data_IF_308861952201
#
_entry.id   IF_308861952201
#
_cell.length_a   1.000
_cell.length_b   1.000
_cell.length_c   1.000
_cell.angle_alpha   90.00
_cell.angle_beta   90.00
_cell.angle_gamma   90.00
#
_symmetry.space_group_name_H-M   'P 1'
#
loop_
_entity.id
_entity.type
_entity.pdbx_description
1 polymer ?
#
# COMPACT_ATOMS: atom_id res chain seq x y z
N UNK A 1 -15.38 -6.96 -17.46
CA UNK A 1 -14.11 -7.23 -17.03
C UNK A 1 -14.11 -8.86 -16.19
N UNK A 2 -12.83 -9.34 -16.45
CA UNK A 2 -12.90 -10.33 -15.25
C UNK A 2 -12.58 -10.03 -13.63
N UNK A 3 -13.51 -10.17 -12.84
CA UNK A 3 -12.54 -9.84 -11.23
C UNK A 3 -11.67 -10.34 -11.45
N UNK A 4 -10.81 -9.66 -11.20
CA UNK A 4 -9.20 -10.52 -10.83
C UNK A 4 -8.78 -10.19 -9.30
N UNK A 5 -10.12 -10.49 -8.50
CA UNK A 5 -10.19 -10.71 -7.35
C UNK A 5 -9.42 -9.44 -6.18
N UNK A 6 -8.84 -8.39 -7.09
CA UNK A 6 -8.29 -7.05 -5.88
C UNK A 6 -9.22 -6.34 -5.33
N UNK A 7 -9.21 -6.24 -3.82
CA UNK A 7 -9.80 -5.62 -3.30
C UNK A 7 -8.85 -4.70 -3.05
N UNK A 8 -9.05 -2.98 -2.83
CA UNK A 8 -8.37 -1.87 -2.42
C UNK A 8 -9.49 -0.82 -1.23
N UNK A 9 -8.48 -0.39 -0.36
CA UNK A 9 -9.32 1.05 0.48
C UNK A 9 -7.85 1.81 0.36
N UNK A 10 -8.82 2.64 0.01
CA UNK A 10 -8.39 4.11 0.01
C UNK A 10 -8.06 4.76 1.09
N UNK A 11 -7.05 6.29 1.07
CA UNK A 11 -7.39 6.84 2.44
C UNK A 11 -6.79 7.89 2.24
N UNK A 12 -7.63 8.61 1.69
CA UNK A 12 -7.71 10.12 0.97
C UNK A 12 -6.84 11.21 2.30
N UNK A 13 -5.78 11.57 1.98
CA UNK A 13 -5.39 13.04 3.34
C UNK A 13 -5.14 14.12 2.44
N UNK A 14 -6.30 14.74 2.89
CA UNK A 14 -6.15 16.42 2.56
C UNK A 14 -5.13 16.87 3.78
N UNK A 15 -3.87 17.15 3.28
CA UNK A 15 -2.85 17.92 3.89
C UNK A 15 -3.11 19.26 4.13
N UNK A 16 -2.71 20.03 5.49
CA UNK A 16 -2.95 21.31 6.10
C UNK A 16 -2.66 22.36 5.34
N UNK A 17 -2.24 23.26 5.16
CA UNK A 17 -1.84 24.82 4.94
C UNK A 17 -1.60 25.09 3.23
N UNK A 18 -2.66 24.58 2.66
CA UNK A 18 -2.08 24.23 1.23
C UNK A 18 -0.54 23.00 0.76
N UNK A 19 -0.27 22.24 1.48
CA UNK A 19 0.54 21.24 0.60
C UNK A 19 0.23 20.24 0.13
N UNK A 20 0.47 19.61 -0.60
CA UNK A 20 -0.57 18.88 -1.76
C UNK A 20 -1.09 17.39 -0.96
N UNK A 21 -2.33 16.93 -1.23
CA UNK A 21 -2.73 16.01 -0.86
C UNK A 21 -2.13 14.14 -1.09
N UNK A 22 -2.38 13.77 -0.11
CA UNK A 22 -1.44 12.72 -0.87
C UNK A 22 -3.02 11.44 -0.40
N UNK A 23 -3.40 10.01 -1.33
CA UNK A 23 -4.22 9.34 -1.12
C UNK A 23 -2.96 7.97 -1.27
N UNK A 24 -3.13 7.67 0.10
CA UNK A 24 -2.82 6.07 0.32
C UNK A 24 -3.74 5.29 0.17
N UNK A 25 -3.32 3.76 -1.04
CA UNK A 25 -3.82 2.71 -1.00
C UNK A 25 -3.72 1.45 -0.95
N UNK A 26 -4.58 0.46 0.10
CA UNK A 26 -3.70 -0.66 0.45
C UNK A 26 -5.02 -1.16 -0.71
N UNK A 27 -3.91 -2.73 -1.07
CA UNK A 27 -4.98 -3.66 -1.46
C UNK A 27 -4.20 -5.40 -0.53
N UNK A 28 -5.40 -5.97 -1.17
CA UNK A 28 -5.21 -7.56 -1.37
C UNK A 28 -6.14 -8.40 -2.33
N UNK A 29 -5.47 -9.66 -2.37
CA UNK A 29 -5.71 -10.22 -3.71
C UNK A 29 -7.02 -11.42 -2.91
N UNK A 30 -8.06 -11.71 -3.51
CA UNK A 30 -9.06 -13.01 -2.81
C UNK A 30 -8.69 -13.66 -4.30
N UNK A 31 -8.19 -14.87 -3.77
CA UNK A 31 -8.22 -16.34 -4.32
C UNK A 31 -9.05 -17.48 -3.87
N UNK A 32 -8.84 -18.46 -4.11
CA UNK A 32 -9.99 -19.80 -4.17
C UNK A 32 -9.80 -20.07 -3.11
N UNK A 33 -8.33 -19.92 -2.45
CA UNK A 33 -8.35 -19.94 -0.75
C UNK A 33 -8.04 -19.26 0.88
N UNK A 34 -8.55 -17.72 -0.05
CA UNK A 34 -8.12 -16.37 0.47
C UNK A 34 -9.33 -15.30 0.43
N UNK A 35 -9.71 -15.36 1.42
CA UNK A 35 -11.33 -14.31 1.52
C UNK A 35 -10.99 -12.70 1.94
N UNK A 36 -10.95 -11.91 1.11
CA UNK A 36 -10.82 -10.56 1.79
C UNK A 36 -11.92 -9.79 2.23
N UNK A 37 -11.67 -8.97 3.21
CA UNK A 37 -12.73 -7.95 3.70
C UNK A 37 -11.99 -6.88 4.01
N UNK A 38 -13.23 -5.57 3.84
CA UNK A 38 -12.23 -4.09 3.98
C UNK A 38 -13.31 -3.32 5.42
N UNK A 39 -12.40 -2.65 6.00
CA UNK A 39 -12.46 -1.95 6.97
C UNK A 39 -12.31 -0.29 6.32
N UNK A 40 -13.38 0.51 5.20
CA UNK A 40 -13.04 1.21 4.60
C UNK A 40 -12.57 2.63 5.66
N UNK A 41 -13.28 2.61 7.22
CA UNK A 41 -12.57 3.84 7.96
C UNK A 41 -13.14 3.30 9.06
N UNK A 42 -12.07 3.65 10.55
CA UNK A 42 -12.28 3.48 11.30
C UNK A 42 -11.66 4.40 12.20
N UNK A 43 -12.28 5.35 13.30
CA UNK A 43 -11.24 6.23 14.32
C UNK A 43 -10.92 5.69 14.99
N UNK A 44 -9.45 6.96 15.24
CA UNK A 44 -8.10 6.52 15.45
C UNK A 44 -8.15 7.51 16.90
N UNK A 45 -8.69 9.06 16.59
CA UNK A 45 -8.71 9.78 17.69
C UNK A 45 -9.79 10.99 17.13
N UNK A 46 -9.93 11.50 18.09
CA UNK A 46 -11.22 12.84 17.57
C UNK A 46 -12.78 12.45 17.95
N UNK A 47 -13.31 13.56 16.94
CA UNK A 47 -14.62 13.34 17.08
C UNK A 47 -15.38 12.61 16.23
N UNK A 48 -15.04 12.37 15.04
CA UNK A 48 -15.32 11.63 13.95
C UNK A 48 -16.31 10.28 14.34
N UNK A 49 -17.60 10.70 14.17
CA UNK A 49 -18.29 9.22 14.12
C UNK A 49 -18.39 8.37 13.15
N UNK A 50 -18.23 6.78 13.70
CA UNK A 50 -18.09 5.93 12.96
C UNK A 50 -17.43 4.53 13.92
N UNK A 51 -17.05 3.67 13.29
CA UNK A 51 -16.45 2.42 13.85
C UNK A 51 -15.21 2.94 14.59
N UNK A 52 -15.04 2.41 15.98
CA UNK A 52 -13.77 3.11 16.63
C UNK A 52 -12.69 1.90 16.51
N UNK A 53 -11.37 2.34 16.65
CA UNK A 53 -10.45 1.46 16.46
C UNK A 53 -10.28 0.00 17.59
N UNK A 54 -11.47 0.35 18.38
CA UNK A 54 -11.14 -0.81 19.18
C UNK A 54 -12.44 -1.61 19.18
N UNK A 55 -14.09 -1.36 18.22
CA UNK A 55 -14.64 -2.34 17.62
C UNK A 55 -13.97 -2.81 16.71
N UNK A 56 -13.19 -2.37 15.56
CA UNK A 56 -12.31 -2.68 14.62
C UNK A 56 -11.47 -3.75 14.87
N UNK A 57 -10.80 -3.57 15.97
CA UNK A 57 -9.95 -4.36 16.44
C UNK A 57 -10.49 -6.08 16.73
N UNK A 58 -12.04 -5.68 18.05
CA UNK A 58 -12.62 -6.71 18.43
C UNK A 58 -13.30 -7.36 17.40
N UNK A 59 -13.56 -7.04 16.36
CA UNK A 59 -14.64 -7.74 15.06
C UNK A 59 -13.43 -8.76 14.25
N UNK A 60 -11.82 -8.06 13.93
CA UNK A 60 -10.64 -9.31 13.72
C UNK A 60 -10.56 -9.92 14.47
N UNK A 61 -10.46 -9.58 15.81
CA UNK A 61 -9.85 -10.48 17.06
C UNK A 61 -11.14 -11.90 16.96
N UNK A 62 -12.03 -11.44 16.78
CA UNK A 62 -13.43 -12.49 16.44
C UNK A 62 -14.05 -13.35 15.98
N UNK A 63 -13.77 -12.70 14.72
CA UNK A 63 -13.98 -13.28 13.16
C UNK A 63 -12.83 -13.44 12.78
N UNK A 64 -11.67 -12.96 12.39
CA UNK A 64 -10.49 -13.50 11.53
C UNK A 64 -10.92 -12.07 10.13
N UNK A 65 -11.79 -11.17 10.43
CA UNK A 65 -12.62 -10.51 8.83
C UNK A 65 -13.18 -9.01 9.62
N UNK A 66 -13.68 -9.01 8.63
CA UNK A 66 -14.20 -7.08 8.74
C UNK A 66 -15.77 -7.84 8.24
N UNK A 67 -16.18 -9.00 7.70
CA UNK A 67 -17.60 -8.79 6.96
C UNK A 67 -18.34 -8.30 8.04
N UNK A 68 -18.88 -8.84 9.44
CA UNK A 68 -20.18 -8.54 10.46
C UNK A 68 -20.00 -7.15 10.85
N UNK A 69 -18.36 -5.98 10.28
CA UNK A 69 -18.60 -4.83 10.79
C UNK A 69 -19.66 -4.17 9.62
N UNK A 70 -20.30 -3.41 10.76
CA UNK A 70 -21.23 -2.69 10.19
C UNK A 70 -20.81 -1.07 9.63
N UNK A 71 -19.66 -1.27 8.54
CA UNK A 71 -19.47 0.18 8.42
C UNK A 71 -20.24 0.30 7.38
N UNK A 72 -20.62 1.71 6.61
CA UNK A 72 -21.47 2.48 5.75
C UNK A 72 -20.98 2.06 4.42
N UNK A 73 -19.52 1.50 4.43
CA UNK A 73 -19.53 1.35 2.95
C UNK A 73 -19.22 2.49 2.19
N UNK A 74 -19.43 3.97 2.24
CA UNK A 74 -19.06 4.56 1.38
C UNK A 74 -17.91 5.66 2.25
N UNK A 75 -16.95 6.00 2.30
CA UNK A 75 -15.70 6.94 2.41
C UNK A 75 -16.48 8.31 3.26
N UNK A 76 -16.51 8.40 4.04
CA UNK A 76 -17.12 10.11 5.17
C UNK A 76 -15.81 10.66 5.50
N UNK A 77 -15.62 12.00 4.76
CA UNK A 77 -14.83 12.34 5.49
C UNK A 77 -14.28 12.64 6.73
N UNK A 78 -13.34 12.65 7.35
CA UNK A 78 -13.32 12.90 9.01
C UNK A 78 -13.32 14.45 8.94
N UNK A 79 -14.02 14.56 10.43
CA UNK A 79 -13.89 15.78 11.11
C UNK A 79 -12.69 16.43 11.78
N UNK A 80 -12.10 17.80 11.58
CA UNK A 80 -11.22 18.38 11.98
C UNK A 80 -10.62 18.23 12.58
N UNK A 81 -9.67 18.15 13.26
CA UNK A 81 -8.90 17.34 14.34
C UNK A 81 -8.89 16.12 14.60
N UNK A 82 -9.98 15.28 14.12
CA UNK A 82 -9.68 13.57 13.86
C UNK A 82 -9.04 13.32 12.96
N UNK A 83 -8.56 11.55 13.42
CA UNK A 83 -7.99 10.93 12.86
C UNK A 83 -8.60 9.34 12.52
N UNK A 84 -8.41 9.26 11.28
CA UNK A 84 -9.03 8.07 10.99
C UNK A 84 -7.86 6.60 10.07
N UNK A 85 -8.11 5.68 10.14
CA UNK A 85 -7.22 4.72 9.34
C UNK A 85 -8.62 3.23 8.81
N UNK A 86 -7.48 3.00 8.03
CA UNK A 86 -8.84 1.81 6.92
C UNK A 86 -7.65 0.40 7.07
N UNK A 87 -8.69 -0.14 6.63
CA UNK A 87 -8.24 -1.53 7.45
C UNK A 87 -8.12 -2.58 5.91
N UNK A 88 -7.68 -3.48 5.66
CA UNK A 88 -8.05 -5.00 4.56
C UNK A 88 -7.76 -6.10 5.51
N UNK A 89 -8.53 -7.19 5.63
CA UNK A 89 -8.07 -8.46 5.72
C UNK A 89 -8.13 -9.66 4.85
N UNK A 90 -7.29 -10.24 4.97
CA UNK A 90 -7.32 -11.29 4.22
C UNK A 90 -7.44 -12.88 5.29
N UNK A 91 -8.27 -13.58 4.96
CA UNK A 91 -8.62 -14.58 5.91
C UNK A 91 -8.25 -16.11 5.09
N UNK A 92 -7.95 -16.91 5.73
CA UNK A 92 -7.83 -18.30 5.08
C UNK A 92 -7.89 -19.00 6.35
N UNK A 93 -8.11 -20.51 5.79
CA UNK A 93 -7.58 -21.43 6.56
C UNK A 93 -6.63 -22.50 6.05
N UNK A 94 -5.47 -22.91 6.60
CA UNK A 94 -4.28 -23.65 6.08
C UNK A 94 -4.64 -25.09 6.84
N UNK A 95 -4.52 -26.17 5.78
CA UNK A 95 -4.64 -27.41 6.48
C UNK A 95 -3.47 -27.82 7.14
N UNK A 96 -3.15 -29.12 7.33
CA UNK A 96 -2.14 -29.47 7.89
C UNK A 96 -1.75 -29.98 6.93
N UNK A 97 -0.02 -29.72 6.73
CA UNK A 97 0.80 -30.09 5.64
C UNK A 97 0.84 -29.29 4.48
N UNK A 98 0.19 -27.84 4.03
CA UNK A 98 -0.66 -26.79 3.47
C UNK A 98 0.33 -25.68 3.36
N UNK A 99 0.58 -24.98 2.58
CA UNK A 99 1.26 -23.37 2.28
C UNK A 99 -0.25 -22.67 1.70
N UNK A 100 -0.33 -21.47 2.50
CA UNK A 100 -0.94 -20.44 1.69
C UNK A 100 -0.56 -19.41 1.51
N UNK A 101 -0.22 -18.38 0.77
CA UNK A 101 0.10 -17.20 -0.04
C UNK A 101 -0.91 -16.44 -0.01
N UNK A 102 -0.51 -15.01 0.68
CA UNK A 102 -1.04 -14.35 0.78
C UNK A 102 -0.39 -12.49 0.22
N UNK A 103 -1.22 -12.01 -0.84
CA UNK A 103 -0.64 -10.85 -1.47
C UNK A 103 -1.35 -9.49 -0.73
N UNK A 104 -0.08 -8.75 -0.44
CA UNK A 104 -0.82 -7.62 0.11
C UNK A 104 0.06 -6.14 -0.91
N UNK A 105 -0.49 -5.24 -1.10
CA UNK A 105 0.14 -3.87 -1.32
C UNK A 105 -0.16 -2.81 -1.15
N UNK A 106 0.81 -1.67 -0.88
CA UNK A 106 0.96 -0.63 -0.32
C UNK A 106 1.46 0.41 -1.60
N UNK A 107 0.33 1.47 -1.47
CA UNK A 107 0.56 2.54 -2.32
C UNK A 107 0.54 3.71 -1.74
N UNK A 108 1.09 4.83 -2.24
CA UNK A 108 0.74 6.36 -2.08
C UNK A 108 1.06 6.98 -3.26
N UNK A 109 -0.09 8.18 -3.71
CA UNK A 109 -0.47 9.18 -4.33
C UNK A 109 -0.19 10.61 -4.65
N UNK A 110 1.35 11.24 -4.06
CA UNK A 110 1.35 12.53 -3.67
C UNK A 110 1.54 13.19 -5.18
N UNK A 111 1.51 13.47 -5.88
CA UNK A 111 1.81 14.33 -7.73
C UNK A 111 2.91 14.83 -7.17
N UNK A 112 2.80 16.37 -6.39
CA UNK A 112 3.70 17.46 -6.68
C UNK A 112 4.34 17.55 -5.28
N UNK A 113 5.83 17.49 -6.25
CA UNK A 113 6.81 18.29 -4.79
C UNK A 113 6.62 19.74 -5.21
N UNK A 114 6.55 20.30 -3.84
CA UNK A 114 6.70 21.73 -3.76
C UNK A 114 8.24 22.27 -3.30
N UNK A 115 8.74 23.27 -4.07
CA UNK A 115 10.35 23.72 -3.02
C UNK A 115 10.16 25.03 -2.99
N UNK A 116 11.07 25.44 -1.69
CA UNK A 116 10.68 26.60 -1.43
C UNK A 116 10.50 27.88 -2.19
N UNK A 117 11.33 27.65 -3.32
CA UNK A 117 11.19 28.25 -4.18
C UNK A 117 9.78 28.87 -4.82
N UNK A 118 9.20 28.10 -4.29
CA UNK A 118 7.60 28.42 -4.75
C UNK A 118 7.38 27.63 -6.14
N UNK A 119 8.58 27.00 -6.57
CA UNK A 119 7.80 26.06 -7.91
C UNK A 119 7.30 24.81 -7.38
N UNK A 120 6.75 24.24 -8.17
CA UNK A 120 5.70 23.02 -8.26
C UNK A 120 6.29 21.66 -8.86
N UNK A 121 6.68 20.65 -9.41
CA UNK A 121 6.99 20.23 -10.46
C UNK A 121 5.84 18.72 -10.43
N UNK A 122 6.22 18.04 -10.83
CA UNK A 122 5.10 16.61 -10.67
C UNK A 122 6.38 15.45 -10.66
N UNK A 123 5.98 14.32 -10.02
CA UNK A 123 7.25 13.42 -9.97
C UNK A 123 7.05 12.67 -10.79
N UNK A 124 7.75 12.00 -11.13
CA UNK A 124 7.78 10.96 -12.67
C UNK A 124 6.77 10.25 -12.78
N UNK A 125 6.17 9.43 -11.69
CA UNK A 125 5.75 8.32 -11.89
C UNK A 125 3.98 9.15 -12.36
N UNK A 126 3.63 9.73 -12.23
CA UNK A 126 2.63 10.43 -12.99
C UNK A 126 2.68 10.79 -14.55
N UNK A 127 3.90 10.05 -14.86
CA UNK A 127 3.34 10.52 -16.33
C UNK A 127 2.83 8.36 -16.62
N UNK A 128 2.89 7.85 -15.96
CA UNK A 128 2.36 6.63 -16.04
C UNK A 128 0.83 6.28 -15.60
N UNK A 129 0.80 6.95 -14.54
CA UNK A 129 -0.70 6.83 -13.97
C UNK A 129 -1.68 8.35 -13.73
N UNK A 130 -1.34 9.39 -14.63
CA UNK A 130 -1.61 10.73 -15.06
C UNK A 130 -1.97 11.44 -13.51
N UNK A 131 -2.77 12.42 -13.60
CA UNK A 131 -2.89 13.55 -12.49
C UNK A 131 -3.98 13.29 -11.79
N UNK A 132 -4.71 12.41 -11.95
CA UNK A 132 -6.17 12.62 -11.78
C UNK A 132 -6.75 11.30 -11.33
N UNK A 133 -7.72 10.60 -9.89
CA UNK A 133 -8.28 10.00 -10.07
C UNK A 133 -7.96 8.36 -9.51
N UNK A 134 -8.33 7.99 -8.70
CA UNK A 134 -8.01 6.34 -8.12
C UNK A 134 -6.26 5.90 -8.93
N UNK A 135 -5.63 7.14 -8.77
CA UNK A 135 -3.91 6.44 -9.29
C UNK A 135 -2.99 5.57 -8.57
N UNK A 136 -3.80 5.88 -6.65
CA UNK A 136 -3.01 4.70 -5.80
C UNK A 136 -3.98 3.76 -5.82
N UNK A 137 -4.93 3.80 -6.23
CA UNK A 137 -5.61 1.82 -6.10
C UNK A 137 -5.06 1.72 -7.29
N UNK A 138 -4.80 2.21 -8.23
CA UNK A 138 -3.94 1.54 -9.81
C UNK A 138 -2.58 1.38 -9.80
N UNK A 139 -1.63 1.91 -8.67
CA UNK A 139 -0.54 1.41 -8.50
C UNK A 139 -0.87 0.00 -7.63
N UNK A 140 -1.33 0.37 -6.87
CA UNK A 140 -1.69 -0.66 -5.67
C UNK A 140 -2.20 -1.90 -6.67
N UNK A 141 -3.00 -1.97 -7.63
CA UNK A 141 -3.45 -2.62 -8.03
C UNK A 141 -2.26 -3.55 -8.87
N UNK A 142 -1.36 -2.48 -9.68
CA UNK A 142 -0.48 -3.29 -10.55
C UNK A 142 0.18 -4.08 -9.68
N UNK A 143 0.43 -3.45 -8.01
CA UNK A 143 1.92 -4.32 -7.35
C UNK A 143 1.20 -5.41 -7.27
N UNK A 144 0.10 -5.84 -7.28
CA UNK A 144 -0.30 -7.09 -6.84
C UNK A 144 -0.75 -7.99 -7.75
N UNK A 145 -0.84 -7.33 -9.21
CA UNK A 145 -0.88 -8.28 -10.25
C UNK A 145 0.70 -8.33 -10.85
N UNK A 146 1.52 -7.35 -10.62
CA UNK A 146 2.88 -7.49 -11.51
C UNK A 146 4.20 -7.83 -10.37
N UNK A 147 3.89 -8.21 -8.78
CA UNK A 147 4.67 -8.37 -8.17
C UNK A 147 5.97 -9.63 -8.53
N UNK A 148 5.06 -10.86 -8.87
CA UNK A 148 6.16 -11.77 -9.23
C UNK A 148 6.98 -11.79 -10.41
N UNK A 149 6.39 -10.79 -11.36
CA UNK A 149 7.39 -10.33 -12.51
C UNK A 149 8.60 -9.72 -12.39
N UNK A 150 8.36 -8.80 -10.88
CA UNK A 150 9.24 -7.72 -10.42
C UNK A 150 9.90 -8.14 -9.75
N UNK A 151 9.86 -9.96 -8.85
CA UNK A 151 10.79 -10.46 -8.57
C UNK A 151 11.27 -10.92 -9.04
N UNK A 152 10.89 -11.27 -10.09
CA UNK A 152 11.83 -11.76 -11.00
C UNK A 152 13.09 -11.17 -11.84
N UNK A 153 12.71 -9.96 -11.89
CA UNK A 153 13.54 -8.85 -12.45
C UNK A 153 14.67 -8.90 -11.06
N UNK A 154 14.20 -8.36 -10.21
CA UNK A 154 15.00 -8.63 -9.02
C UNK A 154 16.34 -9.44 -8.79
N UNK A 155 15.57 -10.59 -8.60
CA UNK A 155 16.78 -11.45 -8.55
C UNK A 155 17.33 -11.93 -9.85
N UNK A 156 16.74 -11.46 -11.06
CA UNK A 156 17.78 -12.08 -12.15
C UNK A 156 19.19 -10.68 -12.23
N UNK A 157 18.99 -9.53 -11.94
CA UNK A 157 19.97 -8.32 -11.96
C UNK A 157 21.16 -8.86 -10.44
N UNK A 158 20.49 -9.26 -9.52
CA UNK A 158 21.21 -9.40 -8.41
C UNK A 158 22.21 -11.25 -8.13
N UNK A 159 21.45 -11.96 -9.14
CA UNK A 159 21.90 -13.15 -9.65
C UNK A 159 23.50 -13.21 -9.80
N UNK A 160 23.82 -12.47 -10.67
CA UNK A 160 25.49 -12.68 -11.25
C UNK A 160 26.26 -12.68 -10.06
N UNK A 161 26.60 -11.84 -9.14
CA UNK A 161 26.32 -10.81 -7.68
C UNK A 161 26.32 -12.21 -6.35
N UNK A 162 25.35 -12.48 -6.53
CA UNK A 162 24.74 -13.20 -5.23
C UNK A 162 25.78 -15.14 -5.36
N UNK A 163 25.42 -15.42 -6.35
CA UNK A 163 26.30 -16.84 -7.55
C UNK A 163 27.70 -16.30 -7.42
N UNK A 164 28.35 -15.57 -7.57
CA UNK A 164 30.25 -15.40 -7.31
C UNK A 164 30.52 -15.58 -6.31
N UNK A 165 31.13 -17.03 -6.08
CA UNK A 165 31.87 -17.42 -5.05
C UNK A 165 33.60 -17.11 -4.85
N UNK A 166 33.64 -15.51 -5.51
CA UNK A 166 34.44 -15.60 -5.04
C UNK A 166 35.04 -14.05 -4.43
N UNK A 167 33.61 -14.00 -4.07
CA UNK A 167 33.68 -12.67 -3.19
C UNK A 167 32.95 -12.82 -1.66
N UNK A 168 33.84 -12.20 -0.99
CA UNK A 168 33.54 -12.64 0.67
C UNK A 168 32.11 -12.28 0.92
N UNK A 169 31.92 -13.51 1.74
CA UNK A 169 29.95 -13.54 2.02
C UNK A 169 29.68 -12.59 2.34
N UNK A 170 30.22 -11.00 3.23
CA UNK A 170 29.83 -10.04 3.82
C UNK A 170 29.44 -8.58 2.44
N UNK A 171 30.17 -9.32 1.17
CA UNK A 171 30.17 -7.78 -0.01
C UNK A 171 29.00 -7.98 -0.77
N UNK A 172 28.20 -9.09 -0.64
CA UNK A 172 26.07 -8.71 -1.75
C UNK A 172 25.88 -8.09 -0.48
N UNK A 173 25.73 -8.67 0.60
CA UNK A 173 25.00 -7.88 1.60
C UNK A 173 25.27 -6.55 1.61
N UNK A 174 26.48 -5.79 1.89
CA UNK A 174 26.77 -4.72 1.91
C UNK A 174 26.26 -4.05 0.84
N UNK A 175 26.66 -4.38 -0.72
CA UNK A 175 26.93 -3.93 -1.81
C UNK A 175 24.88 -3.50 -2.07
N UNK A 176 24.80 -4.47 -1.61
CA UNK A 176 22.91 -4.27 -2.37
C UNK A 176 22.00 -3.48 -1.22
N UNK A 177 22.45 -3.37 0.61
CA UNK A 177 22.04 -2.47 1.33
C UNK A 177 22.11 -1.05 1.18
N UNK A 178 23.63 -0.95 0.63
CA UNK A 178 23.95 0.73 0.18
C UNK A 178 23.10 1.33 -0.96
N UNK A 179 22.56 0.58 -1.79
CA UNK A 179 21.69 0.98 -2.48
C UNK A 179 20.06 1.67 -1.88
N UNK A 180 20.27 1.49 -0.73
CA UNK A 180 18.84 2.21 -0.54
C UNK A 180 18.73 3.94 -0.42
N UNK A 181 20.19 4.22 -0.48
CA UNK A 181 20.39 5.79 -0.49
C UNK A 181 19.79 6.16 -1.65
N UNK A 182 19.92 5.69 -2.83
CA UNK A 182 19.33 5.86 -4.25
C UNK A 182 17.72 6.10 -4.19
N UNK A 183 17.05 5.55 -3.32
CA UNK A 183 15.61 6.16 -3.13
C UNK A 183 15.36 6.48 -2.08
N UNK A 184 15.93 6.47 -0.94
CA UNK A 184 15.95 7.39 0.84
C UNK A 184 16.72 8.52 0.61
N UNK A 185 17.47 8.87 -0.29
CA UNK A 185 18.70 9.96 -0.48
C UNK A 185 17.80 11.59 -0.61
N UNK A 186 16.51 11.39 -0.70
CA UNK A 186 15.71 12.62 -1.24
C UNK A 186 15.80 13.03 -2.66
N UNK A 187 15.86 11.80 -3.14
CA UNK A 187 15.79 11.92 -5.12
C UNK A 187 14.62 12.40 -5.39
N UNK A 188 14.27 12.94 -6.39
CA UNK A 188 13.55 14.09 -6.98
C UNK A 188 13.90 13.88 -7.98
N UNK A 189 12.78 12.92 -8.90
CA UNK A 189 12.57 12.98 -10.32
C UNK A 189 11.46 13.29 -10.78
N UNK A 190 11.16 14.52 -11.75
CA UNK A 190 10.41 15.12 -12.54
C UNK A 190 9.73 14.57 -13.30
N UNK A 191 8.70 15.11 -14.36
CA UNK A 191 8.17 14.82 -15.35
C UNK A 191 9.16 15.31 -16.46
#
# INVERSE_FOLDING_TARGET
>A
MMDDGVHCVLLNHKTANGLPPVTFAIAAQETAGVRVSKCPSFVISGNSQGVTAKEMWNEVKEHGSFINLNSTGKPVPSEPGSSIGAAIAATSTVPPDSVCTVTFSLAWYCPEVNFVSGRTYHRRYTKFYGPHGDAAANIAHDAILGHGHWESQIEAWQRPILEDKRLPEWYPITLFNELYYLNSGGTIWTV
#
